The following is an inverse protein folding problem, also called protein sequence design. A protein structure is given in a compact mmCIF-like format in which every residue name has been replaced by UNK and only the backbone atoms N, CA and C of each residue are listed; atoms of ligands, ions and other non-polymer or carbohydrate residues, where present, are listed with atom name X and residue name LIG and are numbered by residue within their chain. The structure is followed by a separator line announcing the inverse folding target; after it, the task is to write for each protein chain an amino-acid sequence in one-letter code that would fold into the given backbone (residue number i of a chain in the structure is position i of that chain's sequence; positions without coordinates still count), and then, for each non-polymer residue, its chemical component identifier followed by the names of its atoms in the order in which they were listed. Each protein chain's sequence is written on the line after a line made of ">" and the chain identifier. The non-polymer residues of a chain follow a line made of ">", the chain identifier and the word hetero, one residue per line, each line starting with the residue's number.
data_IF_199674220671
#
_entry.id   IF_199674220671
#
_cell.length_a   1.000
_cell.length_b   1.000
_cell.length_c   1.000
_cell.angle_alpha   90.00
_cell.angle_beta   90.00
_cell.angle_gamma   90.00
#
_symmetry.space_group_name_H-M   'P 1'
#
loop_
_entity.id
_entity.type
_entity.pdbx_description
1 polymer ?
#
# COMPACT_ATOMS: atom_id res chain seq x y z
N UNK A 1 15.08 16.45 24.23
CA UNK A 1 14.09 15.94 25.16
C UNK A 1 13.37 14.93 23.94
N UNK A 2 13.60 13.73 24.18
CA UNK A 2 13.16 12.55 23.14
C UNK A 2 11.95 12.27 23.50
N UNK A 3 10.88 12.52 22.42
CA UNK A 3 9.84 12.62 22.56
C UNK A 3 9.53 10.99 22.54
N UNK A 4 8.49 9.86 23.24
CA UNK A 4 8.47 9.08 23.41
C UNK A 4 8.04 8.20 22.06
N UNK A 5 7.61 6.93 22.22
CA UNK A 5 7.32 6.08 21.20
C UNK A 5 6.10 6.36 20.24
N UNK A 6 5.64 7.61 19.44
CA UNK A 6 4.54 7.88 18.72
C UNK A 6 5.24 8.83 17.64
N UNK A 7 6.51 8.48 17.84
CA UNK A 7 6.58 9.48 16.72
C UNK A 7 5.95 9.43 14.84
N UNK A 8 5.40 7.83 14.36
CA UNK A 8 4.71 8.18 13.51
C UNK A 8 3.52 9.10 13.39
N UNK A 9 2.38 8.53 14.62
CA UNK A 9 1.35 9.25 14.81
C UNK A 9 1.25 11.16 15.27
N UNK A 10 2.38 11.21 16.03
CA UNK A 10 3.11 12.53 15.84
C UNK A 10 2.86 13.39 14.43
N UNK A 11 3.74 12.43 13.60
CA UNK A 11 4.32 13.10 12.35
C UNK A 11 3.07 13.42 11.70
N UNK A 12 1.96 12.38 11.32
CA UNK A 12 0.70 12.27 10.46
C UNK A 12 0.24 13.27 11.33
N UNK A 13 -0.18 13.45 13.07
CA UNK A 13 -1.01 14.74 13.03
C UNK A 13 -0.49 16.56 12.64
N UNK A 14 1.23 16.52 12.95
CA UNK A 14 1.23 17.63 12.16
C UNK A 14 1.59 17.87 10.67
N UNK A 15 0.77 16.23 9.29
CA UNK A 15 0.60 16.96 8.43
C UNK A 15 -0.69 16.83 8.13
N UNK A 16 -1.71 16.50 8.95
CA UNK A 16 -3.01 16.81 9.04
C UNK A 16 -4.32 17.29 9.67
N UNK A 17 -3.49 18.55 10.61
CA UNK A 17 -4.43 19.99 11.03
C UNK A 17 -4.74 20.49 9.41
N UNK A 18 -5.54 21.22 10.64
CA UNK A 18 -6.25 22.60 9.99
C UNK A 18 -5.39 23.48 8.45
N UNK A 19 -5.77 23.75 7.76
CA UNK A 19 -5.13 24.64 6.55
C UNK A 19 -5.57 25.85 5.97
N UNK A 20 -4.79 26.88 5.51
CA UNK A 20 -5.36 27.74 4.93
C UNK A 20 -5.52 27.82 3.78
N UNK A 21 -6.25 28.28 2.73
CA UNK A 21 -6.06 28.93 1.14
C UNK A 21 -4.80 28.19 0.64
N UNK A 22 -3.72 29.35 0.77
CA UNK A 22 -2.54 29.00 0.37
C UNK A 22 -1.52 27.47 0.92
N UNK A 23 -1.86 27.31 2.24
CA UNK A 23 -1.30 26.16 2.07
C UNK A 23 -1.99 24.88 2.14
N UNK A 24 -3.15 24.88 1.94
CA UNK A 24 -3.74 23.82 0.81
C UNK A 24 -3.12 24.10 -0.70
N UNK A 25 -3.20 25.23 -1.54
CA UNK A 25 -2.14 25.15 -2.46
C UNK A 25 -1.26 24.52 -2.75
N UNK A 26 -0.10 25.19 -1.73
CA UNK A 26 1.02 24.61 -1.33
C UNK A 26 1.37 22.86 -1.41
N UNK A 27 0.25 22.39 -0.58
CA UNK A 27 0.20 21.12 -0.48
C UNK A 27 -0.15 20.44 -1.88
N UNK A 28 -1.06 20.76 -2.67
CA UNK A 28 -1.50 20.53 -3.99
C UNK A 28 -0.21 20.60 -5.05
N UNK A 29 0.51 21.31 -5.21
CA UNK A 29 2.05 21.66 -5.36
C UNK A 29 3.18 20.43 -5.08
N UNK A 30 2.66 20.13 -3.46
CA UNK A 30 4.08 19.11 -3.14
C UNK A 30 3.41 17.75 -3.83
N UNK A 31 2.90 17.60 -4.98
CA UNK A 31 2.77 16.45 -5.64
C UNK A 31 3.39 16.03 -6.78
N UNK A 32 4.18 17.43 -7.25
CA UNK A 32 5.46 17.64 -8.27
C UNK A 32 6.00 16.65 -8.47
N UNK A 33 7.61 16.41 -7.31
CA UNK A 33 8.36 15.65 -6.94
C UNK A 33 8.01 14.08 -7.19
N UNK A 34 7.29 13.66 -6.69
CA UNK A 34 6.43 12.19 -6.51
C UNK A 34 5.45 11.66 -7.96
N UNK A 35 5.43 13.01 -9.30
CA UNK A 35 4.85 13.04 -10.23
C UNK A 35 5.60 12.75 -11.27
N UNK A 36 7.05 13.28 -11.00
CA UNK A 36 8.25 13.36 -11.54
C UNK A 36 9.05 12.02 -11.58
N UNK A 37 8.99 11.49 -10.69
CA UNK A 37 9.91 10.61 -10.04
C UNK A 37 8.83 9.14 -11.27
N UNK A 38 7.19 9.26 -10.86
CA UNK A 38 6.59 8.30 -11.33
C UNK A 38 6.77 8.16 -12.88
N UNK A 39 6.65 9.91 -13.61
CA UNK A 39 6.68 10.07 -15.18
C UNK A 39 8.49 9.60 -15.62
N UNK A 40 9.73 8.97 -14.77
CA UNK A 40 10.91 8.78 -14.97
C UNK A 40 10.81 7.44 -15.28
N UNK A 41 9.61 6.73 -14.16
CA UNK A 41 10.13 5.15 -14.29
C UNK A 41 9.21 5.12 -15.52
N UNK A 42 8.13 5.70 -15.98
CA UNK A 42 7.24 5.60 -17.26
C UNK A 42 7.92 5.15 -18.67
N UNK A 43 9.45 5.99 -18.61
CA UNK A 43 10.31 6.17 -19.52
C UNK A 43 10.98 4.67 -20.07
N UNK A 44 10.58 3.48 -18.87
CA UNK A 44 11.90 2.63 -19.14
C UNK A 44 10.76 1.74 -18.61
N UNK A 45 9.41 1.62 -17.76
CA UNK A 45 8.73 0.31 -17.43
C UNK A 45 7.03 0.96 -17.94
N UNK A 46 6.11 -0.09 -17.79
CA UNK A 46 4.56 -0.06 -18.21
C UNK A 46 3.92 -0.22 -16.98
N UNK A 47 4.77 -0.63 -15.64
CA UNK A 47 3.79 -1.00 -14.91
C UNK A 47 4.69 -1.11 -13.39
N UNK A 48 4.13 -0.70 -11.94
CA UNK A 48 5.22 -1.23 -10.84
C UNK A 48 3.86 -2.63 -10.43
N UNK A 49 4.71 -3.60 -9.86
CA UNK A 49 4.35 -3.91 -8.81
C UNK A 49 4.90 -4.18 -7.98
N UNK A 50 4.26 -4.43 -6.97
CA UNK A 50 4.51 -4.01 -5.68
C UNK A 50 3.47 -4.62 -4.44
N UNK A 51 3.84 -4.33 -3.13
CA UNK A 51 2.47 -5.15 -2.17
C UNK A 51 1.50 -4.32 -2.19
N UNK A 52 -0.09 -5.04 -2.07
CA UNK A 52 -1.10 -3.95 -1.79
C UNK A 52 -1.11 -3.08 -0.63
N UNK A 53 -0.50 -4.09 0.72
CA UNK A 53 -0.09 -3.41 2.01
C UNK A 53 0.60 -4.27 3.02
N UNK A 54 1.67 -3.36 3.63
CA UNK A 54 2.45 -3.37 4.09
C UNK A 54 2.24 -5.05 5.41
N UNK A 55 1.04 -4.98 5.60
CA UNK A 55 0.32 -5.93 6.56
C UNK A 55 -0.57 -6.34 5.87
N UNK A 56 -0.23 -8.36 6.62
CA UNK A 56 -1.69 -8.99 6.41
C UNK A 56 -3.22 -8.12 6.30
N UNK A 57 -4.40 -9.12 6.30
CA UNK A 57 -5.73 -8.05 6.87
C UNK A 57 -5.90 -7.45 8.09
N UNK A 58 -6.20 -6.64 7.83
CA UNK A 58 -6.21 -5.61 9.56
C UNK A 58 -7.21 -6.42 10.57
N UNK A 59 -6.65 -6.10 12.02
CA UNK A 59 -7.31 -6.40 12.97
C UNK A 59 -8.83 -5.36 13.11
N UNK A 60 -9.73 -6.16 13.30
CA UNK A 60 -11.03 -4.81 13.75
C UNK A 60 -10.40 -3.78 14.98
N UNK A 61 -10.67 -2.52 14.19
CA UNK A 61 -10.41 -1.41 15.10
C UNK A 61 -9.02 -0.42 14.61
N UNK A 62 -8.11 -1.42 14.02
CA UNK A 62 -6.74 -1.28 13.88
C UNK A 62 -6.87 -0.53 12.30
N UNK A 63 -7.47 -0.43 12.02
CA UNK A 63 -7.13 0.43 10.58
C UNK A 63 -6.48 1.40 10.53
N UNK A 64 -7.37 2.94 11.33
CA UNK A 64 -6.68 4.05 11.35
C UNK A 64 -5.39 4.58 11.78
N UNK A 65 -5.03 3.32 12.82
CA UNK A 65 -3.55 3.28 12.95
C UNK A 65 -2.46 3.20 11.80
N UNK A 66 -2.78 1.98 11.09
CA UNK A 66 -2.11 1.32 10.12
C UNK A 66 -2.34 1.42 8.58
N UNK A 67 -3.07 3.14 8.92
CA UNK A 67 -3.69 3.50 7.01
C UNK A 67 -2.38 3.35 6.26
N UNK A 68 -1.23 3.87 6.75
CA UNK A 68 0.08 3.78 5.92
C UNK A 68 0.78 2.82 5.47
N UNK A 69 0.17 1.33 6.07
CA UNK A 69 0.95 0.53 4.80
C UNK A 69 0.01 -0.01 4.43
N UNK A 70 -1.03 0.84 3.59
CA UNK A 70 -1.56 0.89 2.30
C UNK A 70 -1.11 1.90 1.55
N UNK A 71 0.35 2.58 1.52
CA UNK A 71 1.11 3.55 1.10
C UNK A 71 0.94 2.58 -0.47
N UNK A 72 0.96 1.87 -1.27
CA UNK A 72 1.06 1.88 -2.58
C UNK A 72 0.13 2.13 -2.83
N UNK A 73 -0.94 1.97 -2.41
CA UNK A 73 -2.65 2.25 -3.06
C UNK A 73 -2.84 3.64 -2.84
N UNK A 74 -2.65 4.21 -1.97
CA UNK A 74 -2.11 5.44 -2.05
C UNK A 74 -1.92 6.46 -2.98
N UNK A 75 -0.50 5.75 -3.69
CA UNK A 75 0.60 6.33 -4.83
C UNK A 75 -0.55 6.51 -5.77
N UNK A 76 -1.33 5.00 -6.31
CA UNK A 76 -2.07 5.11 -7.07
C UNK A 76 -3.26 6.41 -7.69
N UNK A 77 -3.66 6.21 -6.36
CA UNK A 77 -5.28 7.31 -5.90
C UNK A 77 -4.67 8.85 -5.70
N UNK A 78 -3.08 8.72 -5.71
CA UNK A 78 -2.65 10.27 -5.37
C UNK A 78 -1.95 10.66 -6.73
N UNK A 79 -2.30 9.56 -7.63
CA UNK A 79 -1.35 10.25 -9.14
C UNK A 79 -2.53 10.17 -10.10
N UNK A 80 -3.60 9.75 -9.47
CA UNK A 80 -5.09 9.01 -10.88
C UNK A 80 -4.43 7.99 -11.18
N UNK A 81 -3.72 6.67 -10.87
CA UNK A 81 -3.41 5.60 -12.15
C UNK A 81 -4.48 4.56 -11.87
N UNK A 82 -4.30 3.94 -13.06
CA UNK A 82 -4.77 2.60 -12.53
C UNK A 82 -4.21 2.05 -12.04
N UNK A 83 -5.14 0.60 -11.43
CA UNK A 83 -4.18 0.05 -9.76
C UNK A 83 -5.43 -0.91 -10.06
N UNK A 84 -4.72 -2.58 -9.96
CA UNK A 84 -5.36 -3.62 -9.19
C UNK A 84 -4.65 -4.18 -8.62
N UNK A 85 -5.61 -5.26 -7.69
CA UNK A 85 -4.61 -6.35 -7.10
C UNK A 85 -5.05 -7.68 -7.27
N UNK A 86 -4.52 -8.54 -7.05
CA UNK A 86 -3.85 -9.84 -7.47
C UNK A 86 -3.90 -10.65 -6.16
N UNK A 87 -4.50 -11.80 -5.72
CA UNK A 87 -4.37 -12.98 -4.29
C UNK A 87 -2.79 -13.37 -5.30
N UNK A 88 -1.59 -13.89 -4.71
CA UNK A 88 -0.52 -14.68 -5.17
C UNK A 88 -0.15 -15.57 -4.37
N UNK A 89 -0.70 -15.63 -2.69
CA UNK A 89 -0.23 -16.74 -1.58
C UNK A 89 -1.37 -16.38 -0.85
N UNK A 90 -1.03 -17.15 0.56
CA UNK A 90 -1.73 -17.22 1.81
C UNK A 90 -0.46 -17.08 2.58
N UNK A 91 -0.56 -16.42 3.61
CA UNK A 91 0.59 -16.03 4.87
C UNK A 91 1.07 -17.61 5.47
N UNK A 92 2.21 -17.63 5.59
CA UNK A 92 2.79 -19.20 6.01
C UNK A 92 2.86 -18.75 7.83
N UNK A 93 2.84 -20.08 8.09
CA UNK A 93 3.18 -19.85 9.91
C UNK A 93 4.17 -19.43 10.75
N UNK A 94 5.35 -19.97 9.86
CA UNK A 94 6.49 -19.00 9.71
C UNK A 94 6.64 -17.18 9.69
N UNK A 95 5.51 -16.97 8.95
CA UNK A 95 5.49 -15.26 8.42
C UNK A 95 5.00 -14.78 9.52
N UNK A 96 4.19 -15.25 10.29
CA UNK A 96 3.34 -14.57 11.66
C UNK A 96 4.71 -13.83 12.44
N UNK A 97 5.59 -13.59 12.30
CA UNK A 97 7.02 -13.44 13.13
C UNK A 97 8.09 -13.23 12.70
N UNK A 98 8.41 -11.79 12.92
CA UNK A 98 9.87 -11.36 11.83
C UNK A 98 10.07 -9.80 11.93
N UNK A 99 8.71 -9.15 12.20
CA UNK A 99 9.10 -7.71 12.66
C UNK A 99 10.06 -7.38 13.91
N UNK A 100 11.29 -6.48 13.39
CA UNK A 100 11.49 -6.20 15.07
C UNK A 100 11.27 -5.54 15.92
N UNK A 101 11.31 -5.75 17.21
CA UNK A 101 10.29 -5.28 18.69
C UNK A 101 10.25 -3.68 18.48
N UNK A 102 9.69 -3.23 18.96
CA UNK A 102 9.35 -1.47 18.75
C UNK A 102 8.28 -1.33 20.03
N UNK A 103 8.62 -0.44 20.02
CA UNK A 103 7.87 0.78 21.40
C UNK A 103 6.80 1.96 20.78
N UNK A 104 7.25 1.98 19.41
CA UNK A 104 6.60 3.25 18.51
C UNK A 104 4.97 1.90 18.36
N UNK A 105 3.19 2.55 18.58
CA UNK A 105 2.21 1.79 19.01
C UNK A 105 1.96 1.63 17.55
N UNK A 106 2.46 2.47 15.90
CA UNK A 106 2.12 2.05 14.57
C UNK A 106 2.91 0.62 14.67
N UNK A 107 4.04 0.80 15.08
CA UNK A 107 4.76 -0.81 14.49
C UNK A 107 4.50 -2.21 15.95
N UNK A 108 4.32 -1.46 17.05
CA UNK A 108 3.33 -2.70 17.83
C UNK A 108 1.84 -3.22 17.53
N UNK A 109 1.29 -2.05 16.74
CA UNK A 109 0.01 -2.98 15.94
C UNK A 109 0.16 -2.99 14.77
N UNK A 110 1.30 -3.50 13.91
CA UNK A 110 1.63 -4.06 12.92
C UNK A 110 2.25 -5.55 13.35
N UNK A 111 3.20 -5.71 14.58
CA UNK A 111 3.61 -6.91 15.08
C UNK A 111 2.54 -7.50 15.54
N UNK A 112 1.32 -7.17 15.97
CA UNK A 112 0.31 -7.59 16.61
C UNK A 112 -0.62 -7.91 15.56
N UNK A 113 -0.50 -7.40 14.48
CA UNK A 113 -1.30 -7.83 13.30
C UNK A 113 -0.92 -8.63 12.64
N UNK A 114 0.32 -9.13 12.15
CA UNK A 114 0.95 -10.58 11.76
C UNK A 114 0.71 -12.07 12.75
N UNK A 115 0.79 -11.10 14.03
CA UNK A 115 0.14 -12.67 14.84
C UNK A 115 -1.09 -13.33 13.96
N UNK A 116 -1.62 -14.58 13.84
CA UNK A 116 -1.98 -15.19 13.56
C UNK A 116 -3.36 -14.71 12.11
N UNK A 117 -2.39 -14.19 11.66
CA UNK A 117 -2.20 -14.14 10.56
C UNK A 117 -2.31 -14.95 8.84
N UNK A 118 -1.80 -16.37 9.83
CA UNK A 118 -1.14 -17.77 8.63
C UNK A 118 -2.99 -18.00 8.05
N UNK A 119 -2.70 -18.63 6.72
CA UNK A 119 -3.47 -18.52 6.61
C UNK A 119 -4.70 -17.61 5.46
N UNK A 120 -4.37 -16.41 5.35
CA UNK A 120 -4.66 -14.74 5.45
C UNK A 120 -4.10 -14.97 3.72
N UNK A 121 -5.08 -14.14 2.55
CA UNK A 121 -4.81 -13.94 1.43
C UNK A 121 -3.77 -12.99 1.44
N UNK A 122 -2.62 -12.84 0.59
CA UNK A 122 -1.57 -12.08 0.16
C UNK A 122 -1.49 -11.88 -1.32
N UNK A 123 -1.72 -10.32 -1.56
CA UNK A 123 -2.15 -9.98 -2.69
C UNK A 123 -0.87 -9.23 -3.07
N UNK A 124 -0.54 -8.77 -4.57
CA UNK A 124 0.43 -7.85 -5.36
C UNK A 124 -0.42 -6.94 -5.98
N UNK A 125 -0.46 -5.56 -5.80
CA UNK A 125 -0.58 -4.39 -6.67
C UNK A 125 0.03 -4.04 -7.86
N UNK A 126 -0.68 -4.13 -8.94
CA UNK A 126 -0.25 -3.70 -10.00
C UNK A 126 -0.84 -2.43 -10.57
N UNK A 127 0.32 -1.45 -10.70
CA UNK A 127 -0.23 -0.45 -11.14
C UNK A 127 0.04 0.12 -12.26
N UNK A 128 -0.89 0.78 -13.39
CA UNK A 128 -0.16 1.40 -14.81
C UNK A 128 0.80 2.53 -14.76
N UNK A 129 1.86 2.62 -15.20
CA UNK A 129 2.42 3.54 -15.31
C UNK A 129 2.22 5.35 -16.48
N UNK A 130 1.36 4.06 -17.94
CA UNK A 130 0.84 4.69 -19.05
C UNK A 130 -0.74 4.99 -18.81
N UNK A 131 -0.26 6.85 -18.70
CA UNK A 131 -2.39 7.27 -18.83
C UNK A 131 -3.04 7.24 -19.42
N UNK A 132 -2.48 6.79 -21.00
CA UNK A 132 -3.48 6.68 -22.19
C UNK A 132 -5.09 6.07 -21.85
N UNK A 133 -6.32 6.73 -21.65
CA UNK A 133 -7.62 5.85 -21.48
C UNK A 133 -7.25 4.73 -22.34
N UNK A 134 -7.84 3.61 -21.75
CA UNK A 134 -7.68 2.13 -22.19
C UNK A 134 -6.61 1.31 -22.44
N UNK A 135 -5.73 1.89 -22.21
CA UNK A 135 -4.26 1.27 -22.84
C UNK A 135 -3.72 1.02 -20.95
N UNK A 136 -4.16 1.84 -20.01
CA UNK A 136 -3.70 1.72 -18.77
C UNK A 136 -4.36 0.27 -18.24
N UNK A 137 -6.02 0.32 -18.18
CA UNK A 137 -6.68 -1.05 -17.86
C UNK A 137 -5.83 -2.08 -18.18
N UNK A 138 -5.61 -2.39 -19.63
CA UNK A 138 -5.27 -3.02 -20.46
C UNK A 138 -3.85 -4.02 -19.80
N UNK A 139 -2.85 -2.96 -19.78
CA UNK A 139 -1.89 -3.21 -18.66
C UNK A 139 -2.33 -4.08 -17.57
N UNK A 140 -2.63 -3.12 -16.35
CA UNK A 140 -3.43 -3.70 -15.65
C UNK A 140 -3.97 -5.18 -14.99
N UNK A 141 -5.09 -5.15 -16.28
CA UNK A 141 -5.64 -6.70 -16.67
C UNK A 141 -4.63 -7.59 -17.03
N UNK A 142 -4.01 -7.61 -17.88
CA UNK A 142 -3.36 -8.18 -18.83
C UNK A 142 -1.87 -8.36 -17.69
N UNK A 143 -1.42 -7.90 -16.85
CA UNK A 143 -0.40 -8.35 -15.82
C UNK A 143 -0.78 -8.91 -14.94
N UNK A 144 -1.86 -8.60 -14.30
CA UNK A 144 -2.78 -9.51 -13.18
C UNK A 144 -3.43 -10.58 -13.85
N UNK A 145 -3.71 -10.67 -14.66
CA UNK A 145 -3.94 -12.08 -15.51
C UNK A 145 -2.83 -13.07 -15.40
N UNK A 146 -1.43 -12.43 -15.74
CA UNK A 146 -0.38 -13.39 -16.45
C UNK A 146 -0.28 -13.58 -14.82
N UNK A 147 -0.10 -12.96 -13.34
CA UNK A 147 0.21 -13.12 -12.17
C UNK A 147 -0.45 -14.51 -11.39
N UNK A 148 -1.89 -14.19 -12.19
CA UNK A 148 -2.96 -15.15 -11.64
C UNK A 148 -2.77 -16.69 -12.24
N UNK A 149 -2.12 -16.73 -13.37
CA UNK A 149 -1.79 -17.81 -14.18
C UNK A 149 -0.64 -18.42 -13.81
N UNK A 150 0.52 -17.96 -12.85
CA UNK A 150 1.38 -18.20 -11.94
C UNK A 150 1.37 -18.75 -10.33
N UNK A 151 -0.18 -17.65 -9.93
CA UNK A 151 -0.03 -17.79 -8.38
C UNK A 151 -1.15 -18.53 -8.15
N UNK A 152 -1.27 -20.30 -7.78
CA UNK A 152 -1.68 -20.60 -7.38
C UNK A 152 -2.44 -20.11 -5.97
N UNK A 153 -3.20 -19.77 -5.74
CA UNK A 153 -4.16 -19.81 -4.90
C UNK A 153 -5.86 -19.83 -4.93
N UNK A 154 -6.31 -21.33 -5.01
CA UNK A 154 -7.51 -22.10 -4.99
C UNK A 154 -8.13 -21.20 -4.08
N UNK A 155 -8.36 -19.41 -4.24
CA UNK A 155 -9.80 -19.41 -2.84
C UNK A 155 -10.87 -21.01 -2.27
N UNK A 156 -10.45 -21.57 -1.15
CA UNK A 156 -11.29 -21.95 -0.23
C UNK A 156 -12.50 -20.58 0.03
N UNK A 157 -13.81 -20.91 -0.75
CA UNK A 157 -14.80 -20.45 0.46
C UNK A 157 -15.30 -18.97 -0.40
N UNK A 158 -16.07 -19.57 -1.60
CA UNK A 158 -17.73 -19.17 -1.71
C UNK A 158 -18.18 -20.17 -1.14
N UNK A 159 -18.67 -20.37 0.09
CA UNK A 159 -19.98 -21.21 0.44
C UNK A 159 -20.93 -20.44 1.48
#
# INVERSE_FOLDING_TARGET
>A
CVWGGRALEARALRRTGPRNAAAREALLWSRGPIEATVARWATAHDCIVCPVSALPALRHGSASRLLLAASPCLLANLLDLAAGAVPVTAVRGDEESGRPRSNDPVEAAAIETDRGSAGLPVGVQVIALDRRPGTAEAIVLGVMREIAGHGGVTSPIVG
#
